data_IF_215349838874
#
_entry.id   IF_215349838874
#
_cell.length_a   1.000
_cell.length_b   1.000
_cell.length_c   1.000
_cell.angle_alpha   90.00
_cell.angle_beta   90.00
_cell.angle_gamma   90.00
#
_symmetry.space_group_name_H-M   'P 1'
#
loop_
_entity.id
_entity.type
_entity.pdbx_description
1 polymer ?
#
# COMPACT_ATOMS: atom_id res chain seq x y z
N UNK A 1 -22.04 56.71 57.00
CA UNK A 1 -20.76 56.45 55.83
C UNK A 1 -21.39 55.26 55.77
N UNK A 2 -21.23 54.61 54.80
CA UNK A 2 -22.01 53.57 53.83
C UNK A 2 -20.87 52.76 53.81
N UNK A 3 -21.26 51.21 54.29
CA UNK A 3 -20.55 50.29 54.70
C UNK A 3 -20.95 49.29 52.85
N UNK A 4 -19.82 49.66 51.98
CA UNK A 4 -19.11 48.22 50.84
C UNK A 4 -19.33 46.83 51.27
N UNK A 5 -20.29 46.12 51.42
CA UNK A 5 -19.94 44.46 50.84
C UNK A 5 -19.52 44.09 49.88
N UNK A 6 -18.02 43.56 50.04
CA UNK A 6 -17.13 43.24 49.37
C UNK A 6 -17.79 41.24 48.83
N UNK A 7 -18.43 41.28 47.49
CA UNK A 7 -18.78 39.74 47.82
C UNK A 7 -17.93 38.61 47.38
N UNK A 8 -17.72 38.03 48.51
CA UNK A 8 -16.63 36.70 48.88
C UNK A 8 -16.05 36.37 47.93
N UNK A 9 -15.06 35.80 47.61
CA UNK A 9 -14.62 34.66 46.67
C UNK A 9 -14.81 33.25 46.72
N UNK A 10 -15.60 33.03 48.00
CA UNK A 10 -16.17 31.48 48.35
C UNK A 10 -17.42 31.30 46.60
N UNK A 11 -18.27 32.53 46.50
CA UNK A 11 -19.34 32.38 45.64
C UNK A 11 -18.52 32.48 44.24
N UNK A 12 -17.51 32.89 43.97
CA UNK A 12 -16.36 32.81 42.60
C UNK A 12 -16.00 30.97 42.66
N UNK A 13 -15.70 30.43 43.64
CA UNK A 13 -15.43 29.29 43.80
C UNK A 13 -16.37 28.67 44.03
N UNK A 14 -17.34 28.74 44.13
CA UNK A 14 -18.71 27.55 44.11
C UNK A 14 -19.09 27.73 42.69
N UNK A 15 -19.78 29.09 42.12
CA UNK A 15 -19.74 29.26 40.45
C UNK A 15 -18.59 28.76 40.08
N UNK A 16 -17.56 28.56 39.91
CA UNK A 16 -16.22 27.51 39.05
C UNK A 16 -16.79 26.33 39.21
N UNK A 17 -16.80 25.55 40.37
CA UNK A 17 -16.98 24.12 40.80
C UNK A 17 -18.39 23.66 39.95
N UNK A 18 -19.90 24.86 39.86
CA UNK A 18 -20.73 24.27 38.96
C UNK A 18 -20.61 24.09 37.69
N UNK A 19 -19.65 25.11 37.10
CA UNK A 19 -19.51 25.51 36.14
C UNK A 19 -18.88 24.19 35.94
N UNK A 20 -17.94 23.79 36.60
CA UNK A 20 -16.99 22.03 35.88
C UNK A 20 -18.18 20.85 36.08
N UNK A 21 -18.70 20.84 36.69
CA UNK A 21 -19.71 19.85 37.41
C UNK A 21 -20.63 19.75 35.84
N UNK A 22 -21.42 21.03 35.07
CA UNK A 22 -21.90 20.60 34.14
C UNK A 22 -20.92 20.30 32.92
N UNK A 23 -19.85 20.79 32.79
CA UNK A 23 -19.19 20.43 31.78
C UNK A 23 -18.84 19.11 31.63
N UNK A 24 -18.45 18.59 33.23
CA UNK A 24 -18.12 16.79 33.12
C UNK A 24 -19.33 16.33 32.77
N UNK A 25 -20.43 16.73 33.10
CA UNK A 25 -21.92 15.91 32.86
C UNK A 25 -22.33 16.36 31.30
N UNK A 26 -22.15 17.02 30.90
CA UNK A 26 -22.16 17.21 29.57
C UNK A 26 -21.45 16.28 28.51
N UNK A 27 -20.11 16.12 29.04
CA UNK A 27 -19.35 15.26 28.31
C UNK A 27 -19.58 13.85 28.58
N UNK A 28 -19.73 13.23 29.64
CA UNK A 28 -20.44 12.26 29.99
C UNK A 28 -21.87 11.85 29.39
N UNK A 29 -22.45 12.73 29.12
CA UNK A 29 -24.48 12.59 28.27
C UNK A 29 -23.73 12.40 27.06
N UNK A 30 -22.16 13.30 26.09
CA UNK A 30 -22.24 13.21 24.97
C UNK A 30 -21.25 12.00 24.57
N UNK A 31 -20.43 11.16 25.65
CA UNK A 31 -19.75 10.32 25.50
C UNK A 31 -20.20 9.08 25.76
N UNK A 32 -21.08 8.60 26.36
CA UNK A 32 -21.49 7.72 27.76
C UNK A 32 -22.94 6.95 27.41
N UNK A 33 -23.74 8.05 27.21
CA UNK A 33 -25.19 7.99 26.40
C UNK A 33 -25.73 7.97 25.41
N UNK A 34 -24.71 8.43 24.14
CA UNK A 34 -24.97 8.05 22.94
C UNK A 34 -24.54 6.87 22.31
N UNK A 35 -25.84 5.79 22.18
CA UNK A 35 -25.28 4.79 21.23
C UNK A 35 -25.41 5.05 19.94
N UNK A 36 -24.51 5.06 19.13
CA UNK A 36 -24.38 4.89 18.14
C UNK A 36 -25.39 3.87 17.31
N UNK A 37 -25.86 4.51 16.31
CA UNK A 37 -27.11 3.56 15.84
C UNK A 37 -25.75 2.72 15.64
N UNK A 38 -26.11 1.30 15.88
CA UNK A 38 -25.19 0.00 15.26
C UNK A 38 -26.17 -0.15 14.34
N UNK A 39 -25.46 0.21 13.16
CA UNK A 39 -26.22 -0.59 11.45
C UNK A 39 -26.14 -1.97 11.91
N UNK A 40 -27.49 -2.19 12.01
CA UNK A 40 -27.71 -4.13 12.12
C UNK A 40 -26.92 -4.54 10.56
N UNK A 41 -26.48 -5.32 10.77
CA UNK A 41 -25.90 -6.19 9.40
C UNK A 41 -26.61 -6.13 8.36
N UNK A 42 -26.75 -6.11 7.25
CA UNK A 42 -27.64 -6.43 6.24
C UNK A 42 -28.36 -7.85 6.39
N UNK A 43 -29.39 -8.13 6.64
CA UNK A 43 -30.33 -9.45 6.76
C UNK A 43 -30.00 -9.71 5.13
N UNK A 44 -29.45 -11.37 5.34
CA UNK A 44 -29.88 -12.07 3.53
C UNK A 44 -30.35 -11.68 3.03
N UNK A 45 -31.43 -11.43 3.25
CA UNK A 45 -32.77 -11.15 2.37
C UNK A 45 -32.38 -9.95 1.51
N UNK A 46 -31.81 -8.90 2.18
CA UNK A 46 -31.07 -7.18 1.39
C UNK A 46 -30.32 -7.74 0.55
N UNK A 47 -29.17 -8.84 0.87
CA UNK A 47 -28.01 -8.91 0.27
C UNK A 47 -28.63 -9.74 -0.90
N UNK A 48 -29.43 -10.75 -1.32
CA UNK A 48 -29.87 -11.21 -1.83
C UNK A 48 -30.97 -10.67 -3.12
N UNK A 49 -31.31 -9.99 -2.59
CA UNK A 49 -31.96 -8.71 -3.29
C UNK A 49 -31.12 -7.41 -4.20
N UNK A 50 -30.14 -7.44 -3.91
CA UNK A 50 -28.98 -6.46 -4.50
C UNK A 50 -28.47 -7.18 -5.45
N UNK A 51 -28.62 -8.65 -5.34
CA UNK A 51 -27.67 -9.35 -6.09
C UNK A 51 -28.84 -9.71 -7.70
N UNK A 52 -29.80 -9.17 -7.16
CA UNK A 52 -30.95 -9.31 -8.57
C UNK A 52 -31.01 -8.77 -10.05
N UNK A 53 -29.69 -7.94 -9.78
CA UNK A 53 -29.62 -6.89 -11.27
C UNK A 53 -28.41 -6.70 -11.91
N UNK A 54 -27.62 -7.96 -11.37
CA UNK A 54 -26.24 -8.25 -12.77
C UNK A 54 -27.25 -9.56 -13.47
N UNK A 55 -27.39 -8.63 -14.73
CA UNK A 55 -27.77 -9.44 -15.67
C UNK A 55 -26.36 -9.79 -16.30
N UNK A 56 -26.38 -11.73 -16.43
CA UNK A 56 -25.50 -12.76 -16.63
C UNK A 56 -25.29 -12.26 -17.77
N UNK A 57 -24.17 -12.02 -18.61
CA UNK A 57 -23.83 -12.28 -20.11
C UNK A 57 -23.43 -13.40 -20.35
N UNK A 58 -24.32 -13.74 -21.19
CA UNK A 58 -24.15 -15.40 -21.61
C UNK A 58 -22.91 -15.30 -22.04
N UNK A 59 -22.18 -16.35 -22.03
CA UNK A 59 -20.81 -16.70 -23.23
C UNK A 59 -21.06 -17.58 -23.93
N UNK A 60 -20.54 -17.00 -24.98
CA UNK A 60 -20.94 -17.63 -26.40
C UNK A 60 -20.57 -19.19 -26.46
N UNK A 61 -21.21 -20.39 -26.56
CA UNK A 61 -20.75 -21.63 -26.55
C UNK A 61 -20.02 -21.90 -28.19
N UNK A 62 -18.72 -22.41 -27.83
CA UNK A 62 -17.90 -22.85 -28.87
C UNK A 62 -18.64 -24.04 -29.97
N UNK A 63 -18.80 -23.94 -31.24
CA UNK A 63 -19.97 -25.02 -31.89
C UNK A 63 -18.70 -25.70 -32.50
N UNK A 64 -18.33 -26.63 -32.13
CA UNK A 64 -17.21 -27.63 -32.32
C UNK A 64 -18.24 -28.37 -34.02
N UNK A 65 -17.60 -28.42 -35.13
CA UNK A 65 -17.70 -28.61 -36.44
C UNK A 65 -16.66 -29.49 -37.03
N UNK A 66 -16.53 -30.51 -37.10
CA UNK A 66 -14.68 -31.46 -37.30
C UNK A 66 -14.87 -31.40 -38.87
N UNK A 67 -13.58 -31.19 -39.06
CA UNK A 67 -13.02 -32.52 -40.11
C UNK A 67 -11.71 -32.49 -40.58
N UNK A 68 -10.41 -32.92 -39.91
CA UNK A 68 -9.45 -33.91 -41.12
C UNK A 68 -8.36 -32.73 -41.83
N UNK A 69 -7.13 -33.45 -41.99
CA UNK A 69 -5.98 -33.99 -41.01
C UNK A 69 -4.54 -33.23 -41.11
N UNK A 70 -4.28 -33.76 -40.59
CA UNK A 70 -2.40 -33.86 -39.77
C UNK A 70 -1.70 -33.54 -41.38
N UNK A 71 -0.45 -33.00 -41.32
CA UNK A 71 1.16 -33.60 -41.93
C UNK A 71 2.08 -32.68 -40.98
N UNK A 72 2.66 -32.90 -40.62
CA UNK A 72 4.26 -33.03 -40.07
C UNK A 72 5.43 -32.73 -40.93
N UNK A 73 6.57 -32.60 -40.90
CA UNK A 73 7.47 -31.47 -41.56
C UNK A 73 8.61 -31.97 -42.81
N UNK A 74 9.33 -31.33 -43.47
CA UNK A 74 10.73 -31.55 -43.43
C UNK A 74 10.31 -30.94 -45.65
N UNK A 75 11.05 -30.43 -46.27
CA UNK A 75 12.78 -30.10 -45.72
C UNK A 75 12.93 -29.11 -47.25
N UNK A 76 13.96 -28.66 -46.99
CA UNK A 76 14.36 -27.89 -48.15
C UNK A 76 15.81 -28.45 -49.03
N UNK A 77 15.57 -27.71 -50.79
CA UNK A 77 16.87 -27.04 -51.19
C UNK A 77 16.14 -26.34 -52.45
N UNK A 78 17.47 -25.22 -51.67
CA UNK A 78 18.14 -24.48 -52.81
C UNK A 78 17.92 -24.06 -54.46
N UNK A 79 17.62 -22.87 -54.58
CA UNK A 79 18.43 -21.99 -55.60
C UNK A 79 18.70 -22.77 -56.96
N UNK A 80 18.22 -22.16 -58.01
CA UNK A 80 18.94 -21.33 -58.53
C UNK A 80 18.70 -20.69 -60.34
N UNK A 81 19.03 -19.38 -60.96
CA UNK A 81 19.20 -18.88 -62.01
C UNK A 81 17.82 -17.52 -61.96
N UNK A 82 18.66 -16.30 -62.53
CA UNK A 82 19.19 -15.87 -63.63
C UNK A 82 19.49 -14.39 -63.50
N UNK A 83 20.83 -13.83 -63.87
CA UNK A 83 21.28 -12.64 -64.19
C UNK A 83 20.83 -11.36 -64.50
N UNK A 84 20.95 -9.98 -64.85
CA UNK A 84 21.99 -9.36 -63.96
C UNK A 84 21.71 -8.10 -63.82
N UNK A 85 22.48 -7.54 -63.65
CA UNK A 85 22.96 -5.30 -62.75
C UNK A 85 23.18 -4.74 -64.26
N UNK A 86 22.67 -3.54 -64.35
CA UNK A 86 24.46 -2.79 -64.53
C UNK A 86 23.73 -1.36 -63.77
N UNK A 87 24.90 -0.58 -62.80
CA UNK A 87 25.21 -0.11 -62.26
C UNK A 87 25.31 1.64 -62.55
N UNK A 88 25.11 2.72 -62.54
CA UNK A 88 24.79 3.76 -62.64
C UNK A 88 25.06 4.99 -61.71
N UNK A 89 25.74 5.76 -61.20
CA UNK A 89 25.83 6.77 -59.77
C UNK A 89 25.40 7.73 -60.11
N UNK A 90 24.33 8.51 -58.70
CA UNK A 90 24.13 9.54 -58.23
C UNK A 90 24.22 9.77 -57.04
N UNK A 91 25.32 10.48 -56.29
CA UNK A 91 25.35 11.29 -55.14
C UNK A 91 24.38 11.81 -53.68
N UNK A 92 24.94 12.12 -52.91
CA UNK A 92 23.78 11.81 -51.72
C UNK A 92 23.05 13.26 -51.07
N UNK A 93 22.27 13.30 -50.72
CA UNK A 93 22.69 13.55 -49.19
C UNK A 93 21.24 13.04 -48.27
N UNK A 94 21.02 13.46 -46.72
CA UNK A 94 21.92 12.82 -45.48
C UNK A 94 20.95 11.85 -44.52
N UNK A 95 20.93 11.67 -43.36
CA UNK A 95 20.79 11.04 -42.39
C UNK A 95 19.75 9.68 -42.19
N UNK A 96 21.04 8.81 -42.23
CA UNK A 96 20.66 7.44 -41.09
C UNK A 96 21.94 7.58 -40.27
N UNK A 97 21.79 8.12 -39.37
CA UNK A 97 22.78 8.32 -38.20
C UNK A 97 21.44 8.46 -37.21
N UNK A 98 20.76 7.64 -36.21
CA UNK A 98 20.19 8.41 -34.79
C UNK A 98 18.93 7.65 -34.70
N UNK A 99 18.94 6.32 -35.18
CA UNK A 99 17.65 5.42 -34.67
C UNK A 99 17.99 4.57 -33.77
N UNK A 100 19.27 4.41 -33.02
CA UNK A 100 19.71 3.71 -32.00
C UNK A 100 18.94 4.64 -30.70
N UNK A 101 17.64 4.34 -30.60
CA UNK A 101 16.84 4.70 -28.80
C UNK A 101 17.60 3.58 -28.12
N UNK A 102 18.12 4.10 -27.05
CA UNK A 102 18.69 3.15 -26.13
C UNK A 102 17.47 2.39 -25.99
N UNK A 103 16.86 1.07 -25.94
CA UNK A 103 16.06 0.55 -25.65
C UNK A 103 16.15 1.00 -23.90
N UNK A 104 15.57 2.27 -23.08
CA UNK A 104 16.08 1.87 -21.41
C UNK A 104 15.08 0.65 -21.03
N UNK A 105 15.86 -0.74 -20.95
CA UNK A 105 15.03 -1.32 -20.12
C UNK A 105 15.06 -1.02 -19.01
N UNK A 106 13.50 -1.15 -18.85
CA UNK A 106 12.51 -0.50 -17.13
C UNK A 106 13.66 -1.13 -16.21
N UNK A 107 14.85 -0.24 -15.99
CA UNK A 107 15.22 -0.08 -14.56
C UNK A 107 15.05 -0.22 -13.53
N UNK A 108 14.32 -1.53 -12.40
CA UNK A 108 14.75 -1.23 -11.14
C UNK A 108 15.57 -0.11 -11.01
N UNK A 109 15.36 0.92 -11.06
CA UNK A 109 16.34 2.22 -10.26
C UNK A 109 16.22 1.88 -8.91
N UNK A 110 17.25 1.37 -8.28
CA UNK A 110 17.69 1.05 -7.18
C UNK A 110 17.20 2.58 -6.40
N UNK A 111 16.37 2.98 -5.61
CA UNK A 111 16.28 4.21 -4.58
C UNK A 111 17.68 4.61 -4.14
N UNK A 112 18.29 6.07 -4.87
CA UNK A 112 19.52 6.47 -4.40
C UNK A 112 19.61 6.14 -2.66
N UNK A 113 20.95 5.61 -2.41
CA UNK A 113 21.12 5.00 -0.64
C UNK A 113 20.67 5.90 0.25
N UNK A 114 20.47 7.28 0.39
CA UNK A 114 19.88 8.23 0.95
C UNK A 114 19.15 9.29 -0.10
N UNK A 115 17.67 9.59 0.58
CA UNK A 115 17.38 10.57 0.24
C UNK A 115 16.68 11.41 1.14
N UNK A 116 16.99 12.73 1.13
CA UNK A 116 16.80 13.37 2.38
C UNK A 116 17.16 13.54 3.62
N UNK A 117 18.26 12.51 3.52
CA UNK A 117 18.38 12.45 5.12
C UNK A 117 17.38 11.01 5.48
N UNK A 118 17.19 10.20 4.55
CA UNK A 118 16.26 9.13 5.17
C UNK A 118 17.01 7.88 3.71
N UNK A 119 17.62 7.04 4.70
CA UNK A 119 18.08 5.36 3.96
C UNK A 119 17.44 4.95 3.45
N UNK A 120 17.77 4.70 2.04
CA UNK A 120 17.18 3.96 1.05
C UNK A 120 16.99 2.14 1.60
N UNK A 121 15.47 2.25 1.24
CA UNK A 121 15.55 0.58 1.67
C UNK A 121 15.00 0.10 0.85
N UNK A 122 15.14 -0.89 0.01
CA UNK A 122 14.12 -2.11 -0.94
C UNK A 122 13.79 -2.94 -0.29
N UNK A 123 12.60 -3.40 -0.92
CA UNK A 123 11.81 -4.92 -0.49
C UNK A 123 12.28 -5.81 -0.78
N UNK A 124 13.29 -6.38 -1.66
CA UNK A 124 14.35 -7.10 -1.40
C UNK A 124 14.93 -7.33 -0.38
N UNK A 125 15.49 -6.28 -0.25
CA UNK A 125 15.99 -6.37 1.33
C UNK A 125 15.03 -6.85 2.81
N UNK A 126 13.76 -6.17 2.64
CA UNK A 126 12.98 -6.35 4.03
C UNK A 126 12.35 -7.79 3.61
N UNK A 127 12.39 -8.17 2.38
CA UNK A 127 11.81 -9.91 2.38
C UNK A 127 13.23 -11.10 2.08
N UNK A 128 14.12 -10.35 2.04
CA UNK A 128 14.79 -11.64 2.03
C UNK A 128 15.34 -12.61 2.86
N UNK A 129 13.99 -13.16 3.33
CA UNK A 129 13.99 -14.21 4.59
C UNK A 129 13.04 -14.80 4.61
N UNK A 130 12.40 -16.63 4.81
CA UNK A 130 11.68 -16.91 5.50
C UNK A 130 10.73 -16.63 6.74
N UNK A 131 9.18 -16.09 7.14
CA UNK A 131 8.86 -16.00 7.94
C UNK A 131 7.29 -16.37 8.05
N UNK A 132 7.65 -17.50 8.77
CA UNK A 132 6.09 -18.68 9.23
C UNK A 132 5.47 -18.26 10.03
N UNK A 133 4.07 -18.07 9.66
CA UNK A 133 2.88 -16.81 9.90
C UNK A 133 2.02 -18.10 10.69
N UNK A 134 1.57 -17.82 12.25
CA UNK A 134 1.15 -18.81 12.97
C UNK A 134 -0.63 -18.48 12.55
N UNK A 135 -1.42 -20.01 11.97
CA UNK A 135 -2.66 -19.06 11.82
C UNK A 135 -3.56 -19.00 13.12
N UNK A 136 -3.31 -20.06 14.22
CA UNK A 136 -3.95 -19.44 15.20
C UNK A 136 -3.18 -17.85 15.78
N UNK A 137 -4.53 -16.80 16.89
CA UNK A 137 -3.97 -16.09 17.35
C UNK A 137 -2.93 -15.81 18.32
N UNK A 138 -1.96 -15.19 18.63
CA UNK A 138 -0.95 -15.34 19.40
C UNK A 138 -1.22 -14.34 20.72
N UNK A 139 -1.32 -15.29 21.58
CA UNK A 139 -2.03 -14.95 23.13
C UNK A 139 -1.05 -14.81 24.15
N UNK A 140 0.50 -15.48 23.94
CA UNK A 140 0.88 -15.72 24.86
C UNK A 140 2.87 -14.64 24.71
N UNK A 141 3.23 -14.60 25.36
CA UNK A 141 4.77 -13.91 24.94
C UNK A 141 5.86 -15.13 24.67
N UNK A 142 5.56 -16.14 25.10
CA UNK A 142 6.69 -17.27 24.44
C UNK A 142 6.33 -17.08 22.45
N UNK A 143 5.21 -17.39 22.03
CA UNK A 143 4.94 -17.76 21.02
C UNK A 143 5.25 -15.88 20.47
N UNK A 144 5.19 -15.14 21.06
CA UNK A 144 5.58 -14.02 20.70
C UNK A 144 7.15 -13.58 20.18
N UNK A 145 8.02 -13.90 21.12
CA UNK A 145 9.05 -14.37 21.28
C UNK A 145 9.65 -15.00 20.33
N UNK A 146 9.14 -16.30 19.78
CA UNK A 146 9.56 -17.27 18.73
C UNK A 146 9.11 -16.41 17.07
N UNK A 147 8.20 -15.73 17.19
CA UNK A 147 8.03 -14.69 16.17
C UNK A 147 8.86 -13.66 15.61
N UNK A 148 9.39 -13.38 16.96
CA UNK A 148 10.60 -12.40 16.98
C UNK A 148 11.74 -12.72 16.34
N UNK A 149 11.80 -13.75 16.66
CA UNK A 149 13.22 -14.35 16.70
C UNK A 149 13.56 -15.50 15.06
N UNK A 150 12.68 -15.53 14.33
CA UNK A 150 12.54 -15.44 12.79
C UNK A 150 13.36 -14.09 12.44
N UNK A 151 13.15 -12.99 13.08
CA UNK A 151 13.61 -11.78 11.98
C UNK A 151 14.89 -11.71 12.35
N UNK A 152 15.61 -11.79 11.02
CA UNK A 152 17.55 -11.66 11.44
C UNK A 152 17.60 -10.33 11.93
N UNK A 153 18.93 -10.51 12.52
CA UNK A 153 19.46 -9.21 13.09
C UNK A 153 19.52 -8.11 12.15
N UNK A 154 19.99 -8.45 11.00
CA UNK A 154 20.06 -7.58 9.91
C UNK A 154 19.17 -6.78 9.51
N UNK A 155 18.00 -7.11 9.68
CA UNK A 155 16.66 -6.30 9.41
C UNK A 155 16.08 -6.22 10.91
N UNK A 156 16.68 -6.65 11.97
CA UNK A 156 16.31 -5.72 13.51
C UNK A 156 16.74 -4.82 13.68
N UNK A 157 17.89 -4.11 13.19
CA UNK A 157 19.10 -3.58 13.26
C UNK A 157 18.46 -1.70 12.01
N UNK A 158 17.34 -2.29 11.23
CA UNK A 158 16.97 -1.16 11.02
C UNK A 158 15.65 -0.43 11.65
N UNK A 159 15.06 -0.91 13.14
CA UNK A 159 14.28 -0.80 14.07
C UNK A 159 14.82 0.85 14.18
N UNK A 160 13.41 1.71 14.58
CA UNK A 160 13.79 2.68 14.73
C UNK A 160 14.90 3.90 13.70
N UNK A 161 14.79 3.56 12.50
CA UNK A 161 15.52 3.93 11.70
C UNK A 161 14.84 4.66 10.72
N UNK A 162 15.44 6.03 9.95
CA UNK A 162 14.49 7.24 9.09
C UNK A 162 15.06 6.26 7.97
N UNK A 163 14.00 5.72 6.95
CA UNK A 163 14.07 5.09 5.69
C UNK A 163 13.45 5.73 5.13
N UNK A 164 13.35 5.48 3.69
CA UNK A 164 12.97 5.80 2.51
C UNK A 164 12.44 4.60 1.73
N UNK A 165 11.45 4.02 1.22
CA UNK A 165 11.00 3.03 0.39
C UNK A 165 10.12 3.50 -0.36
N UNK A 166 10.36 2.82 -1.53
CA UNK A 166 9.40 2.88 -2.59
C UNK A 166 8.83 1.31 -2.66
N UNK A 167 7.58 1.67 -3.56
CA UNK A 167 6.41 0.27 -3.75
C UNK A 167 5.11 1.21 -3.84
N UNK A 168 4.27 0.50 -3.84
CA UNK A 168 3.02 0.39 -4.09
C UNK A 168 1.80 0.91 -3.11
N UNK A 169 1.31 1.74 -3.15
CA UNK A 169 0.18 1.96 -1.64
C UNK A 169 -1.25 1.73 -1.77
N UNK A 170 -1.59 0.87 -0.94
CA UNK A 170 -2.88 0.47 -1.20
C UNK A 170 -3.54 1.15 0.31
N UNK A 171 -4.34 2.67 0.19
CA UNK A 171 -5.23 2.72 0.84
C UNK A 171 -5.87 2.15 2.07
N UNK A 172 -5.61 2.60 3.42
CA UNK A 172 -6.86 1.36 4.02
C UNK A 172 -7.19 2.43 5.38
N UNK A 173 -7.27 3.98 5.48
CA UNK A 173 -8.17 4.85 6.30
C UNK A 173 -7.79 6.82 4.81
N UNK A 174 -8.50 7.27 4.92
CA UNK A 174 -8.99 7.98 3.70
C UNK A 174 -9.85 9.64 4.77
N UNK A 175 -9.48 10.18 5.35
CA UNK A 175 -9.53 11.58 5.41
C UNK A 175 -9.44 12.98 4.88
N UNK A 176 -10.95 13.72 4.59
CA UNK A 176 -10.76 14.80 4.05
C UNK A 176 -10.16 14.46 2.50
N UNK A 177 -10.19 14.04 1.81
CA UNK A 177 -9.30 13.13 0.45
C UNK A 177 -8.05 12.46 0.49
N UNK A 178 -7.09 12.96 1.67
CA UNK A 178 -6.11 12.60 1.58
C UNK A 178 -6.07 11.00 2.37
N UNK A 179 -4.95 10.34 2.51
CA UNK A 179 -4.88 8.95 2.83
C UNK A 179 -4.03 9.05 4.21
N UNK A 180 -4.18 8.40 5.55
CA UNK A 180 -4.01 8.82 6.54
C UNK A 180 -3.23 7.61 7.07
N UNK A 181 -3.73 6.36 6.84
CA UNK A 181 -3.29 5.26 7.03
C UNK A 181 -3.11 4.24 5.59
N UNK A 182 -2.19 3.55 5.70
CA UNK A 182 -2.30 2.59 4.09
C UNK A 182 -1.17 1.54 4.25
N UNK A 183 -1.26 0.59 3.38
CA UNK A 183 -0.02 -0.30 3.10
C UNK A 183 0.63 0.37 1.83
N UNK A 184 1.94 0.14 2.50
CA UNK A 184 3.28 0.30 1.29
C UNK A 184 3.16 -1.26 1.00
N UNK A 185 3.17 -2.07 -0.55
CA UNK A 185 3.45 -2.86 -1.09
C UNK A 185 5.09 -3.25 -1.59
N UNK A 186 5.30 -4.53 -1.85
CA UNK A 186 6.18 -4.57 -3.13
C UNK A 186 5.85 -3.82 -4.11
N UNK A 187 5.12 -4.55 -4.82
CA UNK A 187 4.48 -4.93 -6.10
C UNK A 187 2.89 -4.41 -6.37
N UNK A 188 2.62 -4.04 -7.56
CA UNK A 188 1.14 -3.83 -7.96
C UNK A 188 0.38 -4.89 -8.35
N UNK A 189 0.45 -6.32 -8.18
CA UNK A 189 -0.25 -7.04 -8.44
C UNK A 189 -0.83 -6.98 -6.96
N UNK A 190 -0.03 -7.04 -5.93
CA UNK A 190 -0.54 -6.98 -4.41
C UNK A 190 -1.38 -6.12 -4.25
N UNK A 191 -0.80 -5.13 -4.80
CA UNK A 191 -2.32 -3.44 -4.76
C UNK A 191 -3.27 -3.79 -5.17
N UNK A 192 -2.96 -4.04 -6.59
CA UNK A 192 -4.81 -4.48 -7.64
C UNK A 192 -5.16 -5.58 -7.69
N UNK A 193 -4.54 -6.81 -8.00
CA UNK A 193 -4.55 -7.55 -9.10
C UNK A 193 -4.86 -8.89 -7.73
N UNK A 194 -4.82 -8.28 -6.64
CA UNK A 194 -5.43 -9.67 -5.62
C UNK A 194 -4.96 -10.89 -5.57
N UNK A 195 -3.10 -11.17 -5.83
CA UNK A 195 -2.20 -11.13 -5.20
C UNK A 195 -1.88 -11.63 -3.31
N UNK A 196 -2.16 -12.64 -2.87
CA UNK A 196 -1.82 -12.79 -1.51
C UNK A 196 -0.58 -12.30 -1.67
N UNK A 197 0.20 -11.06 -0.58
CA UNK A 197 1.24 -11.30 -0.18
C UNK A 197 2.11 -12.01 0.54
N UNK A 198 3.58 -12.56 1.14
CA UNK A 198 3.80 -12.70 2.40
C UNK A 198 3.99 -11.54 3.56
N UNK A 199 4.04 -11.78 4.71
CA UNK A 199 3.77 -10.78 5.83
C UNK A 199 5.04 -9.72 5.74
N UNK A 200 6.01 -10.01 4.88
CA UNK A 200 7.45 -9.23 5.31
C UNK A 200 7.46 -8.26 3.66
N UNK A 201 6.10 -8.41 3.00
CA UNK A 201 6.14 -7.87 1.52
C UNK A 201 5.42 -6.14 1.62
N UNK A 202 5.23 -5.98 2.94
CA UNK A 202 4.00 -5.06 3.06
C UNK A 202 4.87 -4.52 4.59
N UNK A 203 4.19 -2.77 4.75
CA UNK A 203 4.92 -1.67 5.57
C UNK A 203 3.46 -1.42 5.92
N UNK A 204 2.89 -1.25 7.05
CA UNK A 204 1.94 -0.54 7.53
C UNK A 204 2.08 0.96 7.71
N UNK A 205 1.77 2.02 7.32
CA UNK A 205 2.30 3.01 7.61
C UNK A 205 1.21 4.04 8.07
N UNK A 206 1.46 4.51 9.35
CA UNK A 206 0.24 5.69 9.58
C UNK A 206 0.86 7.24 9.62
N UNK A 207 0.56 7.95 8.60
CA UNK A 207 1.41 9.25 8.28
C UNK A 207 1.13 10.36 9.50
N UNK A 208 2.01 10.82 10.24
CA UNK A 208 2.30 11.71 11.22
C UNK A 208 1.71 13.14 10.86
N UNK A 209 1.30 13.12 9.71
CA UNK A 209 0.73 14.80 9.28
C UNK A 209 -0.71 14.39 8.47
N UNK A 210 -1.53 15.60 8.27
CA UNK A 210 -2.89 15.35 7.53
C UNK A 210 -2.85 14.04 6.51
N UNK A 211 -1.80 13.25 5.88
CA UNK A 211 -1.98 12.49 5.30
C UNK A 211 -1.33 12.42 4.04
N UNK A 212 -1.18 11.63 2.56
CA UNK A 212 -0.71 11.92 1.68
C UNK A 212 -1.86 11.78 -0.04
N UNK A 213 -1.48 12.50 -0.84
CA UNK A 213 -2.41 12.28 -1.91
C UNK A 213 -2.49 10.81 -2.36
N UNK A 214 -3.61 9.99 -2.94
CA UNK A 214 -4.25 8.37 -3.31
C UNK A 214 -3.35 8.42 -4.55
N UNK A 215 -2.12 7.90 -4.97
CA UNK A 215 -1.57 7.44 -5.73
C UNK A 215 -1.59 5.46 -5.49
N UNK A 216 -2.44 4.98 -6.32
CA UNK A 216 -2.34 3.54 -5.95
C UNK A 216 -1.45 2.67 -7.87
N UNK A 217 -1.19 3.36 -8.36
CA UNK A 217 -1.06 2.81 -9.68
C UNK A 217 0.48 2.78 -9.94
N UNK A 218 0.66 3.80 -9.24
CA UNK A 218 2.43 3.96 -9.47
C UNK A 218 3.13 3.97 -8.28
N UNK A 219 4.24 3.58 -8.33
CA UNK A 219 5.40 3.43 -7.30
C UNK A 219 5.50 4.70 -6.75
N UNK A 220 5.28 4.85 -5.81
CA UNK A 220 5.67 6.11 -4.74
C UNK A 220 6.87 5.70 -3.86
N UNK A 221 7.64 6.51 -3.59
CA UNK A 221 8.68 6.86 -2.20
C UNK A 221 8.05 7.12 -1.06
N UNK A 222 7.81 5.98 0.13
CA UNK A 222 7.27 6.81 2.01
C UNK A 222 8.48 6.80 2.33
N UNK A 223 8.59 8.06 3.13
CA UNK A 223 9.66 7.97 3.88
C UNK A 223 9.02 8.38 5.48
N UNK A 224 10.34 7.89 6.56
CA UNK A 224 9.49 7.63 7.78
C UNK A 224 10.41 7.20 8.71
N UNK A 225 9.90 6.50 9.86
CA UNK A 225 10.35 6.09 11.13
C UNK A 225 10.18 4.99 10.98
N UNK A 226 11.02 3.57 10.38
CA UNK A 226 10.59 2.08 10.41
C UNK A 226 10.75 1.66 11.64
N UNK A 227 9.71 0.76 11.84
CA UNK A 227 9.78 0.23 13.36
C UNK A 227 9.82 -1.47 13.02
N UNK A 228 10.91 -2.43 13.13
CA UNK A 228 10.42 -3.37 13.11
C UNK A 228 10.43 -4.80 13.98
N UNK A 229 9.35 -5.34 13.78
CA UNK A 229 8.60 -6.08 14.89
C UNK A 229 7.38 -6.74 14.60
N UNK A 230 6.11 -7.53 15.57
CA UNK A 230 5.54 -7.94 15.22
C UNK A 230 4.15 -6.49 15.50
N UNK A 231 3.56 -6.83 14.36
CA UNK A 231 2.03 -6.16 14.14
C UNK A 231 0.65 -6.83 14.47
N UNK A 232 0.56 -6.74 15.61
CA UNK A 232 -0.94 -7.55 15.86
C UNK A 232 -2.28 -6.36 15.78
N UNK A 233 -3.01 -7.39 15.55
CA UNK A 233 -4.45 -7.24 15.35
C UNK A 233 -5.59 -7.92 16.00
N UNK A 234 -6.27 -7.64 16.64
CA UNK A 234 -7.40 -8.79 17.95
C UNK A 234 -6.11 -9.79 18.29
N UNK A 235 -5.26 -9.70 18.57
CA UNK A 235 -4.73 -10.84 18.68
C UNK A 235 -4.05 -11.83 17.31
N UNK A 236 -4.01 -11.41 15.72
CA UNK A 236 -3.80 -12.02 14.83
C UNK A 236 -2.41 -10.91 14.16
N UNK A 237 -1.78 -11.96 13.84
CA UNK A 237 -0.01 -11.56 13.37
C UNK A 237 -0.65 -10.62 12.02
N UNK A 238 -0.44 -9.17 11.68
CA UNK A 238 -0.85 -8.57 10.54
C UNK A 238 0.31 -8.09 10.08
N UNK A 239 1.37 -7.79 10.83
CA UNK A 239 2.82 -7.60 9.80
C UNK A 239 3.75 -7.65 10.40
N UNK A 240 4.71 -7.25 10.26
CA UNK A 240 6.74 -7.60 11.01
C UNK A 240 7.02 -5.87 10.53
N UNK A 241 6.88 -5.11 9.98
CA UNK A 241 6.82 -3.65 9.93
C UNK A 241 6.17 -2.95 9.90
N UNK A 242 6.25 -1.87 10.62
CA UNK A 242 5.29 -0.64 10.76
C UNK A 242 5.69 0.73 10.24
N UNK A 243 5.82 1.76 9.75
CA UNK A 243 6.17 3.14 9.65
C UNK A 243 5.14 4.20 10.28
N UNK A 244 6.22 5.32 11.07
CA UNK A 244 5.71 6.41 11.07
C UNK A 244 5.34 7.55 10.13
N UNK A 245 4.96 7.68 8.85
CA UNK A 245 5.23 8.28 7.93
C UNK A 245 5.40 9.78 8.06
N UNK A 246 6.30 10.41 7.53
CA UNK A 246 6.29 11.98 7.28
C UNK A 246 6.29 12.30 6.50
N UNK A 247 6.55 11.85 5.04
CA UNK A 247 6.08 12.23 3.47
C UNK A 247 6.47 11.24 2.73
N UNK A 248 5.63 11.84 1.34
CA UNK A 248 5.90 10.92 0.10
C UNK A 248 6.42 11.49 -0.97
N UNK A 249 7.08 11.25 -1.67
CA UNK A 249 7.29 11.40 -2.81
C UNK A 249 6.74 10.39 -4.19
N UNK A 250 5.84 11.49 -5.13
CA UNK A 250 5.27 10.68 -6.11
C UNK A 250 6.52 10.15 -7.63
N UNK A 251 5.58 9.68 -8.46
CA UNK A 251 5.97 9.15 -9.27
C UNK A 251 7.39 9.90 -10.49
N UNK A 252 6.79 11.25 -10.39
CA UNK A 252 7.36 12.55 -11.03
C UNK A 252 8.47 13.34 -9.85
N UNK A 253 8.48 13.15 -9.20
CA UNK A 253 9.25 14.14 -8.32
C UNK A 253 10.55 13.47 -7.70
N UNK A 254 10.78 12.73 -8.06
CA UNK A 254 12.16 11.65 -7.77
C UNK A 254 13.62 12.30 -8.72
#
# INVERSE_FOLDING_TARGET
MSTQEKPSLLKWYVLKAVVAVLVVFAGYKVFFDNPSPEQAAPTQDELDSLSGSIELIEEPELVDEARAPETKPEEVPRAAGDQASPAGSTEPPPNLVELVQPIIETGEELPPEEIDGYKGLTFDKLASFAYEVPLDPVTNKVELAKLNAQIPERIKSLNEKPVAIRGFMLPLKVENGLVTELLIMRDQSMCCFGTVPKINEWINIRMAGEGVEPIMDQAITLMGMLKVGEVLENDYLVGIYEMEGDKMIGPLDL
#
